data_IF_351422524537
#
_entry.id   IF_351422524537
#
_cell.length_a   1.000
_cell.length_b   1.000
_cell.length_c   1.000
_cell.angle_alpha   90.00
_cell.angle_beta   90.00
_cell.angle_gamma   90.00
#
_symmetry.space_group_name_H-M   'P 1'
#
loop_
_entity.id
_entity.type
_entity.pdbx_description
1 polymer ?
#
# COMPACT_ATOMS: atom_id res chain seq x y z
N UNK A 1 -22.07 9.72 6.15
CA UNK A 1 -21.20 10.74 6.90
C UNK A 1 -20.08 9.84 7.85
N UNK A 2 -20.59 8.55 8.80
CA UNK A 2 -20.18 8.14 9.84
C UNK A 2 -18.67 7.26 8.88
N UNK A 3 -19.19 6.78 8.00
CA UNK A 3 -17.83 5.82 6.76
C UNK A 3 -17.44 6.60 6.43
N UNK A 4 -17.00 7.85 6.35
CA UNK A 4 -15.96 8.75 5.30
C UNK A 4 -15.54 8.70 6.90
N UNK A 5 -15.53 9.46 7.51
CA UNK A 5 -15.13 10.29 9.06
C UNK A 5 -14.02 8.47 9.34
N UNK A 6 -14.41 7.29 9.42
CA UNK A 6 -13.81 6.37 9.12
C UNK A 6 -12.85 5.87 8.83
N UNK A 7 -12.94 6.17 7.66
CA UNK A 7 -12.11 6.20 6.35
C UNK A 7 -10.72 7.18 6.82
N UNK A 8 -11.01 8.41 6.62
CA UNK A 8 -10.02 9.37 7.18
C UNK A 8 -9.03 9.23 8.01
N UNK A 9 -10.23 8.52 9.14
CA UNK A 9 -8.87 8.17 10.64
C UNK A 9 -7.64 7.16 9.79
N UNK A 10 -8.33 6.00 9.24
CA UNK A 10 -7.67 4.70 8.75
C UNK A 10 -6.61 5.30 7.86
N UNK A 11 -6.72 6.22 6.87
CA UNK A 11 -5.44 6.67 6.34
C UNK A 11 -4.93 8.11 6.99
N UNK A 12 -5.22 8.39 7.89
CA UNK A 12 -4.04 9.17 8.86
C UNK A 12 -3.26 8.79 9.79
N UNK A 13 -4.04 7.00 10.28
CA UNK A 13 -3.34 6.27 10.98
C UNK A 13 -1.82 5.54 10.02
N UNK A 14 -2.14 5.55 8.49
CA UNK A 14 -0.97 4.66 7.76
C UNK A 14 0.69 5.61 8.35
N UNK A 15 0.68 6.33 7.83
CA UNK A 15 1.96 6.86 8.04
C UNK A 15 2.66 6.79 9.17
N UNK A 16 1.91 6.73 10.74
CA UNK A 16 2.83 6.49 11.56
C UNK A 16 2.97 4.99 11.95
N UNK A 17 1.99 4.08 11.10
CA UNK A 17 2.45 2.85 10.94
C UNK A 17 3.78 2.35 10.58
N UNK A 18 4.22 3.26 9.33
CA UNK A 18 5.18 3.42 8.26
C UNK A 18 6.17 3.77 9.41
N UNK A 19 6.12 4.79 10.18
CA UNK A 19 7.34 5.27 10.82
C UNK A 19 7.83 3.87 11.91
N UNK A 20 6.91 3.76 12.29
CA UNK A 20 6.82 2.36 13.48
C UNK A 20 7.74 1.75 12.77
N UNK A 21 7.42 0.80 11.33
CA UNK A 21 7.95 0.10 10.86
C UNK A 21 9.29 0.28 10.69
N UNK A 22 9.38 1.70 9.83
CA UNK A 22 11.02 2.08 9.61
C UNK A 22 11.62 2.08 10.64
N UNK A 23 11.11 2.64 12.06
CA UNK A 23 12.26 2.32 12.98
C UNK A 23 12.56 0.87 13.96
N UNK A 24 11.61 0.03 13.75
CA UNK A 24 11.81 -1.37 13.79
C UNK A 24 12.71 -1.93 13.19
N UNK A 25 12.75 -1.64 11.58
CA UNK A 25 13.52 -2.44 11.01
C UNK A 25 14.84 -2.24 10.87
N UNK A 26 14.90 -0.94 11.58
CA UNK A 26 16.56 -0.94 11.91
C UNK A 26 16.89 -1.31 13.70
N UNK A 27 16.29 -2.23 13.95
CA UNK A 27 16.06 -2.73 14.98
C UNK A 27 16.01 -4.31 14.84
N UNK A 28 15.67 -5.04 14.05
CA UNK A 28 15.30 -6.00 14.01
C UNK A 28 15.16 -6.37 12.17
N UNK A 29 15.43 -7.41 12.26
CA UNK A 29 15.21 -7.79 10.60
C UNK A 29 13.61 -7.48 10.10
N UNK A 30 13.58 -6.72 8.86
CA UNK A 30 12.47 -6.88 7.95
C UNK A 30 11.54 -7.45 7.83
N UNK A 31 11.58 -8.76 8.24
CA UNK A 31 10.77 -9.78 8.01
C UNK A 31 10.45 -10.38 9.19
N UNK A 32 10.41 -10.30 10.35
CA UNK A 32 10.09 -10.26 11.73
C UNK A 32 8.97 -9.15 11.94
N UNK A 33 9.27 -7.91 11.50
CA UNK A 33 8.34 -6.49 11.39
C UNK A 33 7.22 -7.13 10.49
N UNK A 34 6.70 -7.42 9.18
CA UNK A 34 5.97 -8.21 8.29
C UNK A 34 5.24 -9.20 9.11
N UNK A 35 6.31 -10.57 9.61
CA UNK A 35 5.68 -11.30 10.44
C UNK A 35 4.64 -10.88 11.63
N UNK A 36 5.26 -9.93 12.39
CA UNK A 36 4.67 -9.32 13.64
C UNK A 36 2.88 -8.37 12.72
N UNK A 37 3.29 -7.71 11.95
CA UNK A 37 2.17 -6.93 11.09
C UNK A 37 1.18 -7.88 11.05
N UNK A 38 1.06 -8.95 10.35
CA UNK A 38 0.03 -9.80 9.19
C UNK A 38 -0.58 -10.50 10.77
N UNK A 39 0.31 -11.30 11.56
CA UNK A 39 0.19 -12.02 13.03
C UNK A 39 -1.06 -11.11 13.78
N UNK A 40 -0.72 -9.52 14.05
CA UNK A 40 -1.32 -8.80 14.89
C UNK A 40 -3.30 -8.80 14.18
N UNK A 41 -2.40 -8.64 12.92
CA UNK A 41 -3.83 -8.19 11.84
C UNK A 41 -4.81 -9.36 12.02
N UNK A 42 -4.52 -10.20 11.86
CA UNK A 42 -5.11 -11.94 11.96
C UNK A 42 -6.03 -11.95 13.01
N UNK A 43 -5.39 -11.52 14.35
CA UNK A 43 -5.95 -11.82 15.46
C UNK A 43 -6.82 -10.73 15.74
N UNK A 44 -6.69 -9.32 15.48
CA UNK A 44 -7.02 -8.16 16.09
C UNK A 44 -8.63 -8.06 14.62
N UNK A 45 -8.18 -8.51 13.79
CA UNK A 45 -9.46 -8.62 12.74
C UNK A 45 -10.15 -9.68 12.91
N UNK A 46 -9.79 -10.96 13.29
CA UNK A 46 -10.66 -12.16 13.81
C UNK A 46 -11.39 -11.79 14.94
N UNK A 47 -10.99 -11.23 16.25
CA UNK A 47 -11.63 -10.74 17.25
C UNK A 47 -12.81 -9.96 17.27
N UNK A 48 -12.16 -8.75 16.08
CA UNK A 48 -13.25 -7.54 15.95
C UNK A 48 -14.32 -8.10 14.72
N UNK A 49 -14.13 -9.08 13.91
CA UNK A 49 -15.27 -9.30 13.34
C UNK A 49 -16.09 -10.60 13.97
N UNK A 50 -15.58 -11.37 15.15
CA UNK A 50 -16.30 -12.13 15.66
C UNK A 50 -17.29 -11.45 16.62
N UNK A 51 -16.95 -10.15 17.74
CA UNK A 51 -17.60 -9.51 18.65
C UNK A 51 -18.67 -8.70 17.99
N UNK A 52 -18.36 -8.30 17.15
CA UNK A 52 -19.06 -7.19 16.40
C UNK A 52 -19.69 -7.45 14.88
N UNK A 53 -18.99 -8.19 13.70
CA UNK A 53 -20.00 -8.11 12.74
C UNK A 53 -19.85 -9.68 12.73
N UNK A 54 -20.19 -10.71 13.29
CA UNK A 54 -20.64 -12.44 13.57
C UNK A 54 -21.88 -12.71 12.66
N UNK A 55 -22.46 -11.85 12.88
CA UNK A 55 -24.02 -11.93 11.70
C UNK A 55 -23.32 -11.31 10.45
N UNK A 56 -22.75 -10.77 10.14
CA UNK A 56 -22.46 -10.74 8.70
C UNK A 56 -21.46 -11.13 8.16
N UNK A 57 -20.97 -11.75 8.72
CA UNK A 57 -20.22 -13.08 8.20
C UNK A 57 -19.98 -13.81 6.95
N UNK A 58 -19.84 -13.84 6.14
CA UNK A 58 -20.32 -14.65 4.98
C UNK A 58 -19.02 -15.02 4.26
N UNK A 59 -19.08 -16.25 3.60
CA UNK A 59 -17.87 -16.22 2.37
C UNK A 59 -17.97 -15.71 1.47
N UNK A 60 -16.88 -15.56 0.76
CA UNK A 60 -16.77 -14.10 -0.44
C UNK A 60 -17.42 -15.39 -1.49
N UNK A 61 -18.01 -14.43 -2.66
CA UNK A 61 -18.38 -15.16 -3.94
C UNK A 61 -17.22 -16.01 -4.34
N UNK A 62 -16.28 -15.12 -4.82
CA UNK A 62 -15.42 -15.64 -5.31
C UNK A 62 -13.32 -15.50 -4.42
N UNK A 63 -13.09 -16.90 -4.22
CA UNK A 63 -12.64 -17.08 -2.97
C UNK A 63 -10.91 -16.52 -4.10
N UNK A 64 -10.82 -17.53 -4.82
CA UNK A 64 -9.49 -17.20 -5.62
C UNK A 64 -9.32 -15.84 -5.75
N UNK A 65 -10.41 -14.54 -6.31
CA UNK A 65 -10.04 -13.38 -6.54
C UNK A 65 -9.68 -12.91 -4.90
N UNK A 66 -10.35 -13.08 -3.84
CA UNK A 66 -9.90 -12.69 -2.25
C UNK A 66 -8.21 -13.13 -1.96
N UNK A 67 -8.02 -14.77 -2.88
CA UNK A 67 -6.69 -15.02 -2.44
C UNK A 67 -5.59 -14.59 -3.05
N UNK A 68 -5.57 -13.89 -4.88
CA UNK A 68 -5.02 -13.63 -5.03
C UNK A 68 -4.54 -12.08 -4.89
N UNK A 69 -5.29 -10.99 -4.32
CA UNK A 69 -5.57 -9.97 -3.71
C UNK A 69 -4.94 -10.22 -2.30
N UNK A 70 -5.10 -10.85 -1.74
CA UNK A 70 -4.12 -11.14 -0.54
C UNK A 70 -2.99 -11.43 -0.63
N UNK A 71 -2.59 -12.15 -1.61
CA UNK A 71 -1.13 -12.51 -1.53
C UNK A 71 -0.52 -11.70 -2.66
N UNK A 72 -1.27 -10.69 -3.81
CA UNK A 72 -0.99 -9.32 -4.08
C UNK A 72 -0.17 -8.21 -2.93
N UNK A 73 -1.27 -8.15 -2.08
CA UNK A 73 -0.99 -6.96 -0.81
C UNK A 73 0.00 -7.90 0.24
N UNK A 74 0.23 -9.24 0.26
CA UNK A 74 1.70 -9.64 0.82
C UNK A 74 3.25 -9.21 0.31
N UNK A 75 2.94 -9.86 -1.31
CA UNK A 75 4.67 -9.05 -1.67
C UNK A 75 4.78 -8.06 -1.47
N UNK A 76 3.56 -6.99 -1.86
CA UNK A 76 3.52 -5.58 -1.94
C UNK A 76 4.28 -4.89 -0.10
N UNK A 77 3.84 -5.18 0.94
CA UNK A 77 4.24 -5.45 1.78
C UNK A 77 5.41 -5.41 2.30
N UNK A 78 6.31 -6.87 2.01
CA UNK A 78 7.18 -7.50 1.47
C UNK A 78 8.43 -6.32 0.76
N UNK A 79 7.87 -5.89 0.15
CA UNK A 79 8.70 -5.20 -0.85
C UNK A 79 9.06 -4.11 -0.67
N UNK A 80 8.15 -3.45 -0.01
CA UNK A 80 7.76 -1.97 0.79
C UNK A 80 8.94 -1.95 2.13
N UNK A 81 8.67 -3.19 2.98
CA UNK A 81 9.35 -3.14 4.12
C UNK A 81 10.32 -3.72 3.85
N UNK A 82 11.32 -3.79 2.98
CA UNK A 82 12.68 -4.34 2.37
C UNK A 82 13.41 -3.09 1.94
N UNK A 83 12.43 -2.24 1.65
CA UNK A 83 12.97 -1.02 1.03
C UNK A 83 13.05 -0.11 1.66
N UNK A 84 12.03 0.37 3.19
CA UNK A 84 12.20 1.19 4.14
C UNK A 84 13.16 0.70 4.80
N UNK A 85 13.61 -0.79 4.84
CA UNK A 85 14.90 -0.95 5.75
C UNK A 85 16.11 -0.62 5.39
N UNK A 86 16.76 -0.08 4.26
CA UNK A 86 16.84 0.45 3.36
C UNK A 86 17.80 1.32 3.09
N UNK A 87 16.66 2.26 2.33
CA UNK A 87 16.64 3.29 1.93
C UNK A 87 15.94 4.56 2.83
N UNK A 88 15.43 5.77 3.04
CA UNK A 88 14.85 6.37 3.73
C UNK A 88 13.56 6.51 2.98
N UNK A 89 12.50 7.29 4.39
CA UNK A 89 11.33 6.79 4.11
C UNK A 89 10.44 7.16 2.97
N UNK A 90 11.15 8.55 3.14
CA UNK A 90 10.64 9.77 2.06
C UNK A 90 11.01 8.91 0.69
N UNK A 91 11.97 8.50 0.38
CA UNK A 91 12.26 8.02 -0.69
C UNK A 91 11.17 6.58 -1.29
N UNK A 92 11.06 5.66 -0.57
CA UNK A 92 10.71 4.82 -0.26
C UNK A 92 9.36 5.45 -1.15
N UNK A 93 8.62 6.12 -0.23
CA UNK A 93 7.24 6.20 -0.24
C UNK A 93 6.98 7.14 -1.66
N UNK A 94 8.00 7.75 -2.39
CA UNK A 94 7.97 8.45 -3.72
C UNK A 94 7.47 7.29 -4.85
N UNK A 95 8.74 6.44 -4.59
CA UNK A 95 8.80 6.02 -5.50
C UNK A 95 7.56 4.75 -5.77
N UNK A 96 6.84 4.02 -4.40
CA UNK A 96 5.53 3.58 -4.03
C UNK A 96 4.47 4.14 -4.67
N UNK A 97 4.37 5.85 -4.76
CA UNK A 97 3.47 6.36 -5.59
C UNK A 97 3.12 6.70 -7.03
N UNK A 98 3.92 5.53 -7.55
CA UNK A 98 3.67 5.73 -8.84
C UNK A 98 2.38 5.29 -9.32
N UNK A 99 1.85 4.26 -7.86
CA UNK A 99 1.29 3.16 -7.68
C UNK A 99 -0.65 4.12 -8.53
N UNK A 100 -0.72 5.43 -8.47
CA UNK A 100 -2.08 6.03 -8.61
C UNK A 100 -1.98 6.05 -10.35
N UNK A 101 -0.74 6.27 -10.94
CA UNK A 101 -0.57 6.24 -12.36
C UNK A 101 -0.76 5.16 -12.86
N UNK A 102 0.00 3.80 -12.45
CA UNK A 102 0.06 2.58 -12.59
C UNK A 102 -2.01 1.76 -12.45
N UNK A 103 -2.27 2.34 -11.31
CA UNK A 103 -3.49 2.13 -11.19
C UNK A 103 -5.12 3.05 -12.48
N UNK A 104 -4.57 3.93 -12.85
CA UNK A 104 -5.25 4.70 -13.60
C UNK A 104 -5.16 4.19 -15.18
N UNK A 105 -3.74 3.92 -15.59
CA UNK A 105 -3.13 3.26 -16.60
C UNK A 105 -4.05 1.70 -17.08
N UNK A 106 -4.32 1.20 -15.86
CA UNK A 106 -4.25 -0.52 -15.91
C UNK A 106 -6.01 -0.20 -16.01
N UNK A 107 -6.98 0.52 -15.02
CA UNK A 107 -8.28 0.63 -15.22
C UNK A 107 -8.40 0.46 -16.57
N UNK A 108 -8.28 1.36 -17.66
CA UNK A 108 -8.14 1.59 -18.89
C UNK A 108 -8.31 0.37 -19.89
N UNK A 109 -7.29 -0.87 -19.62
CA UNK A 109 -7.02 -2.01 -20.05
C UNK A 109 -7.87 -3.11 -19.42
N UNK A 110 -7.86 -3.54 -18.05
CA UNK A 110 -8.45 -3.98 -17.06
C UNK A 110 -9.91 -3.73 -17.04
N UNK A 111 -10.42 -2.93 -16.47
CA UNK A 111 -11.81 -2.60 -16.73
C UNK A 111 -12.50 -1.66 -17.85
N UNK A 112 -11.69 -1.62 -18.97
CA UNK A 112 -12.61 -1.10 -20.40
C UNK A 112 -12.78 0.62 -20.21
N UNK A 113 -12.30 1.28 -18.65
CA UNK A 113 -13.22 2.58 -18.59
C UNK A 113 -12.10 3.77 -19.60
N UNK A 114 -13.16 4.35 -19.61
CA UNK A 114 -12.66 5.90 -20.71
C UNK A 114 -12.00 6.86 -19.27
N UNK A 115 -11.26 6.79 -19.22
CA UNK A 115 -10.70 7.82 -18.69
C UNK A 115 -10.34 9.55 -18.98
N UNK A 116 -11.15 9.95 -18.53
CA UNK A 116 -10.89 11.58 -18.63
C UNK A 116 -9.84 12.32 -18.22
N UNK A 117 -9.57 13.17 -19.46
CA UNK A 117 -8.25 14.04 -19.46
C UNK A 117 -8.36 14.63 -17.57
N UNK A 118 -9.32 14.84 -16.91
CA UNK A 118 -9.23 15.33 -15.68
C UNK A 118 -8.46 14.40 -14.56
N UNK A 119 -8.97 13.82 -14.72
CA UNK A 119 -8.11 12.13 -14.10
C UNK A 119 -6.79 11.70 -14.22
N UNK A 120 -6.42 12.10 -15.19
CA UNK A 120 -4.87 12.36 -15.71
C UNK A 120 -4.18 13.69 -15.38
N UNK A 121 -4.71 14.65 -15.55
CA UNK A 121 -4.22 15.99 -15.21
C UNK A 121 -4.04 15.61 -13.08
N UNK A 122 -5.24 15.29 -12.40
CA UNK A 122 -5.51 15.26 -10.63
C UNK A 122 -4.31 14.02 -10.63
N UNK A 123 -3.88 13.26 -11.21
CA UNK A 123 -3.04 11.73 -11.03
C UNK A 123 -1.62 12.48 -11.38
N UNK A 124 -1.42 13.61 -12.37
CA UNK A 124 0.24 14.04 -12.46
C UNK A 124 0.49 14.82 -11.35
N UNK A 125 -0.45 15.94 -11.38
CA UNK A 125 -0.38 16.83 -10.85
C UNK A 125 -0.31 16.35 -9.05
N UNK A 126 -0.73 15.41 -8.61
CA UNK A 126 -0.72 14.63 -7.03
C UNK A 126 0.74 14.27 -7.48
N UNK A 127 1.30 13.31 -8.19
CA UNK A 127 2.44 12.59 -8.28
C UNK A 127 3.73 14.07 -7.94
N UNK A 128 3.47 14.90 -8.78
CA UNK A 128 3.95 16.22 -8.68
C UNK A 128 4.23 16.51 -7.60
N UNK A 129 3.20 16.91 -6.81
CA UNK A 129 3.23 17.22 -5.32
C UNK A 129 3.84 16.72 -4.85
N UNK A 130 4.13 15.36 -4.74
CA UNK A 130 4.48 14.19 -3.86
C UNK A 130 6.27 14.28 -3.86
N UNK A 131 6.85 14.30 -5.23
CA UNK A 131 7.99 14.92 -6.18
C UNK A 131 8.49 16.18 -5.25
N UNK A 132 7.86 17.19 -5.24
CA UNK A 132 8.20 18.74 -4.57
C UNK A 132 8.29 18.68 -3.35
N UNK A 133 7.32 17.73 -2.31
CA UNK A 133 7.49 17.98 -1.26
C UNK A 133 8.18 16.63 -0.36
N UNK A 134 8.24 15.64 -0.83
CA UNK A 134 9.62 14.28 -0.32
C UNK A 134 10.75 14.70 -0.90
N UNK A 135 11.19 15.55 -1.66
CA UNK A 135 12.52 15.64 -2.58
C UNK A 135 13.31 14.57 -2.55
N UNK A 136 12.79 13.30 -3.00
CA UNK A 136 13.94 12.03 -3.02
C UNK A 136 15.15 12.74 -3.68
N UNK A 137 16.38 12.30 -2.55
CA UNK A 137 17.75 12.77 -3.30
C UNK A 137 17.91 10.95 -4.04
N UNK A 138 17.77 10.91 -5.24
CA UNK A 138 18.43 10.32 -5.62
C UNK A 138 19.56 9.31 -6.02
N UNK A 139 20.17 9.16 -4.82
CA UNK A 139 21.92 8.67 -4.47
C UNK A 139 22.06 7.41 -5.01
N UNK A 140 22.13 6.54 -5.21
CA UNK A 140 22.38 5.69 -6.34
C UNK A 140 21.13 4.70 -6.57
N UNK A 141 20.82 4.73 -8.00
CA UNK A 141 19.38 3.36 -7.94
C UNK A 141 20.06 1.97 -7.20
N UNK A 142 19.85 1.70 -6.59
CA UNK A 142 19.87 0.85 -5.75
C UNK A 142 18.77 -0.80 -5.40
N UNK A 143 18.95 -1.43 -5.19
CA UNK A 143 18.16 -2.64 -5.24
C UNK A 143 16.35 -2.61 -4.31
N UNK A 144 16.85 -2.10 -3.30
CA UNK A 144 15.66 -0.87 -2.37
C UNK A 144 14.84 -0.23 -3.38
N UNK A 145 15.55 0.81 -3.89
CA UNK A 145 14.75 1.65 -4.52
C UNK A 145 13.78 0.96 -5.82
N UNK A 146 14.70 -0.09 -6.81
CA UNK A 146 14.00 -1.11 -7.58
C UNK A 146 12.68 -1.47 -6.78
N UNK A 147 12.94 -2.61 -5.44
CA UNK A 147 11.58 -2.67 -4.66
C UNK A 147 11.01 -1.85 -4.46
N UNK A 148 10.72 -0.74 -4.07
CA UNK A 148 9.86 0.85 -3.68
C UNK A 148 8.76 0.39 -4.96
N UNK A 149 9.47 0.55 -6.41
CA UNK A 149 9.26 1.01 -7.43
C UNK A 149 8.17 -0.68 -7.68
N UNK A 150 8.93 -1.51 -8.06
CA UNK A 150 7.88 -2.73 -7.77
C UNK A 150 6.75 -3.27 -6.79
N UNK A 151 7.05 -2.59 -5.23
CA UNK A 151 5.81 -2.64 -4.27
C UNK A 151 4.57 -1.52 -5.04
N UNK A 152 5.11 -0.58 -5.37
CA UNK A 152 3.78 0.63 -6.19
C UNK A 152 2.82 -0.15 -7.15
N UNK A 153 3.28 -0.63 -8.06
CA UNK A 153 3.40 -1.68 -9.44
C UNK A 153 2.23 -2.66 -8.96
N UNK A 154 2.94 -3.71 -7.83
CA UNK A 154 2.23 -4.79 -7.21
C UNK A 154 0.67 -3.92 -6.66
N UNK A 155 1.02 -2.65 -5.79
CA UNK A 155 0.11 -2.63 -5.21
C UNK A 155 -1.14 -1.72 -6.03
N UNK A 156 -0.97 -1.25 -7.05
CA UNK A 156 -1.79 -0.70 -8.53
C UNK A 156 -2.88 -2.15 -8.70
N UNK A 157 -2.30 -3.24 -8.85
CA UNK A 157 -2.54 -4.26 -9.34
C UNK A 157 -3.65 -4.79 -8.49
N UNK A 158 -3.69 -4.74 -6.62
CA UNK A 158 -4.35 -5.39 -5.95
C UNK A 158 -5.19 -4.50 -5.81
N UNK A 159 -4.96 -2.75 -6.32
CA UNK A 159 -6.45 -1.99 -5.93
C UNK A 159 -7.19 -2.72 -6.99
N UNK A 160 -6.73 -2.97 -8.30
CA UNK A 160 -7.71 -3.09 -9.38
C UNK A 160 -8.41 -3.97 -9.22
#
# INVERSE_FOLDING_TARGET
MKAYFLNIIGWMLLPFMDGIAKYLSSEIHFMQVVWGRYFFMFFITLMISFIFFRKYLKWPLNINIQLVRGFLLFITTILFFYSISVISLPEALTLAFISPIVVTVLSIFILRERVGIHRWIAVFTGFLGVLIILRPGFNEINFASISALLAGIIYALFLI
#
